data_IF_991716780226
#
_entry.id   IF_991716780226
#
_cell.length_a   1.000
_cell.length_b   1.000
_cell.length_c   1.000
_cell.angle_alpha   90.00
_cell.angle_beta   90.00
_cell.angle_gamma   90.00
#
_symmetry.space_group_name_H-M   'P 1'
#
loop_
_entity.id
_entity.type
_entity.pdbx_description
1 polymer ?
#
# COMPACT_ATOMS: atom_id res chain seq x y z
N UNK A 1 27.53 -4.21 -4.05
CA UNK A 1 26.39 -2.89 -4.81
C UNK A 1 24.93 -2.91 -4.93
N UNK A 2 24.53 -1.85 -4.35
CA UNK A 2 23.27 -1.54 -4.09
C UNK A 2 22.02 -2.75 -5.04
N UNK A 3 22.25 -2.13 -6.02
CA UNK A 3 21.48 -2.57 -7.09
C UNK A 3 21.55 -4.22 -7.15
N UNK A 4 22.87 -4.81 -7.16
CA UNK A 4 23.02 -6.44 -6.63
C UNK A 4 21.65 -6.90 -5.50
N UNK A 5 22.32 -6.29 -4.49
CA UNK A 5 21.53 -6.54 -3.31
C UNK A 5 19.99 -6.32 -3.40
N UNK A 6 19.06 -5.17 -3.91
CA UNK A 6 17.93 -4.98 -3.93
C UNK A 6 17.23 -5.98 -5.01
N UNK A 7 17.99 -6.76 -6.18
CA UNK A 7 17.93 -7.88 -6.56
C UNK A 7 17.89 -9.47 -5.98
N UNK A 8 19.07 -9.30 -5.20
CA UNK A 8 18.84 -10.40 -4.17
C UNK A 8 17.67 -10.60 -3.51
N UNK A 9 17.04 -9.61 -2.59
CA UNK A 9 16.26 -9.62 -1.89
C UNK A 9 14.78 -9.20 -2.83
N UNK A 10 14.64 -9.03 -3.50
CA UNK A 10 13.46 -9.02 -4.35
C UNK A 10 12.15 -8.52 -3.68
N UNK A 11 10.99 -9.12 -3.79
CA UNK A 11 9.75 -8.94 -3.21
C UNK A 11 9.99 -8.67 -2.07
N UNK A 12 10.61 -9.23 -1.46
CA UNK A 12 11.00 -9.06 0.31
C UNK A 12 11.20 -7.14 0.60
N UNK A 13 11.88 -6.95 -0.58
CA UNK A 13 12.30 -5.58 -0.31
C UNK A 13 11.31 -4.50 -0.56
N UNK A 14 10.04 -5.10 -0.96
CA UNK A 14 9.00 -4.36 -0.60
C UNK A 14 7.70 -4.36 0.58
N UNK A 15 8.41 -4.87 1.76
CA UNK A 15 8.32 -5.16 2.53
C UNK A 15 8.78 -4.41 3.89
N UNK A 16 7.67 -4.39 4.68
CA UNK A 16 8.26 -3.67 6.86
C UNK A 16 8.82 -5.03 6.96
N UNK A 17 8.92 -5.77 7.11
CA UNK A 17 9.89 -6.89 7.62
C UNK A 17 11.58 -6.59 7.23
N UNK A 18 11.82 -6.56 6.38
CA UNK A 18 13.32 -5.03 6.39
C UNK A 18 13.71 -4.55 7.39
N UNK A 19 12.94 -4.25 8.08
CA UNK A 19 13.11 -3.21 9.32
C UNK A 19 13.26 -3.61 10.58
N UNK A 20 12.38 -4.93 10.50
CA UNK A 20 12.15 -5.88 11.74
C UNK A 20 11.81 -7.25 11.50
N UNK A 21 12.59 -8.61 12.74
CA UNK A 21 11.46 -9.59 12.35
C UNK A 21 9.81 -9.16 13.29
N UNK A 22 8.81 -9.79 12.60
CA UNK A 22 7.58 -9.79 13.34
C UNK A 22 8.11 -9.86 14.74
N UNK A 23 8.48 -10.11 15.51
CA UNK A 23 8.35 -10.65 17.04
C UNK A 23 9.59 -9.83 17.52
N UNK A 24 10.23 -8.77 16.47
CA UNK A 24 11.24 -8.24 17.60
C UNK A 24 10.87 -7.07 18.26
N UNK A 25 10.48 -6.65 19.48
CA UNK A 25 9.91 -5.51 19.91
C UNK A 25 11.00 -4.77 20.01
N UNK A 26 12.00 -4.84 19.88
CA UNK A 26 13.49 -3.80 20.12
C UNK A 26 13.98 -3.68 18.59
N UNK A 27 14.24 -2.00 18.54
CA UNK A 27 14.97 -1.36 17.52
C UNK A 27 16.44 -1.86 17.22
N UNK A 28 16.91 -2.69 17.58
CA UNK A 28 17.68 -3.01 18.03
C UNK A 28 18.45 -4.09 16.66
N UNK A 29 17.82 -4.96 16.58
CA UNK A 29 18.28 -5.73 15.38
C UNK A 29 17.62 -5.84 13.78
N UNK A 30 18.58 -4.82 13.25
CA UNK A 30 18.41 -5.04 12.19
C UNK A 30 19.80 -5.32 10.88
N UNK A 31 19.58 -6.02 9.96
CA UNK A 31 20.37 -5.65 9.16
C UNK A 31 20.94 -4.88 8.40
N UNK A 32 22.43 -4.22 8.60
CA UNK A 32 22.77 -3.20 8.25
C UNK A 32 22.54 -3.18 6.50
N UNK A 33 22.63 -4.41 5.76
CA UNK A 33 22.17 -4.26 4.05
C UNK A 33 20.35 -4.52 3.98
N UNK A 34 19.71 -5.12 4.67
CA UNK A 34 18.85 -5.03 4.49
C UNK A 34 17.88 -3.71 5.12
N UNK A 35 18.60 -2.66 5.68
CA UNK A 35 18.21 -1.06 6.08
C UNK A 35 18.88 -0.40 4.65
N UNK A 36 19.80 -0.95 4.09
CA UNK A 36 20.37 -0.24 2.97
C UNK A 36 19.61 -0.47 1.79
N UNK A 37 18.76 -1.36 1.95
CA UNK A 37 17.41 -1.88 0.66
C UNK A 37 16.35 -1.36 1.15
N UNK A 38 15.68 -1.16 2.11
CA UNK A 38 14.74 -0.01 2.44
C UNK A 38 14.94 1.14 2.25
N UNK A 39 15.88 1.87 2.23
CA UNK A 39 16.46 3.07 2.05
C UNK A 39 16.40 3.51 0.65
N UNK A 40 17.06 3.02 0.09
CA UNK A 40 16.77 2.71 -1.59
C UNK A 40 15.71 2.96 -2.09
N UNK A 41 14.78 2.36 -1.10
CA UNK A 41 13.75 2.53 -2.15
C UNK A 41 12.37 3.03 -1.23
N UNK A 42 13.12 3.91 -0.37
CA UNK A 42 12.04 4.83 0.19
C UNK A 42 11.75 5.05 1.22
N UNK A 43 11.76 3.75 1.53
CA UNK A 43 11.02 3.34 2.98
C UNK A 43 11.64 4.22 4.36
N UNK A 44 10.91 4.55 4.86
CA UNK A 44 11.54 4.99 6.33
C UNK A 44 11.23 4.26 7.72
N UNK A 45 11.75 3.31 7.54
CA UNK A 45 11.89 2.11 8.56
C UNK A 45 11.31 2.10 10.17
N UNK A 46 9.67 2.06 9.51
CA UNK A 46 8.62 1.78 10.88
C UNK A 46 8.49 0.37 11.22
N UNK A 47 8.77 -0.30 12.11
CA UNK A 47 8.26 -1.66 12.41
C UNK A 47 7.13 -1.98 12.09
N UNK A 48 6.51 -3.37 12.08
CA UNK A 48 5.56 -3.50 11.56
C UNK A 48 4.73 -3.67 12.11
N UNK A 49 4.75 -3.36 13.33
CA UNK A 49 4.04 -3.22 14.48
C UNK A 49 3.23 -2.09 14.70
N UNK A 50 4.01 -1.05 14.09
CA UNK A 50 3.83 0.56 13.97
C UNK A 50 2.68 0.78 12.40
N UNK A 51 3.89 0.19 11.28
CA UNK A 51 3.02 0.31 10.07
C UNK A 51 3.35 -1.01 9.28
N UNK A 52 2.38 -1.09 8.76
CA UNK A 52 2.35 -2.25 7.26
C UNK A 52 1.68 -1.94 6.12
N UNK A 53 2.48 -1.86 4.89
CA UNK A 53 2.59 -1.05 3.45
C UNK A 53 2.74 -2.74 2.53
N UNK A 54 1.51 -2.53 1.75
CA UNK A 54 1.14 -3.64 0.83
C UNK A 54 1.21 -2.54 -0.48
N UNK A 55 2.40 -3.49 -1.66
CA UNK A 55 2.33 -2.52 -2.59
C UNK A 55 1.85 -3.55 -3.85
N UNK A 56 0.98 -2.72 -4.63
CA UNK A 56 0.27 -3.76 -5.80
C UNK A 56 1.87 -4.03 -7.14
N UNK A 57 1.76 -5.19 -8.14
CA UNK A 57 2.28 -4.75 -9.41
C UNK A 57 1.59 -3.33 -10.34
N UNK A 58 2.53 -3.00 -11.43
CA UNK A 58 1.98 -2.07 -12.24
C UNK A 58 0.60 -2.61 -13.48
N UNK A 59 -0.25 -1.88 -12.88
CA UNK A 59 -1.48 -2.34 -14.31
C UNK A 59 -1.44 -1.18 -15.34
N UNK A 60 -2.03 -1.62 -16.32
CA UNK A 60 -2.28 -0.13 -17.40
C UNK A 60 -3.74 1.02 -16.53
N UNK A 61 -3.11 2.11 -16.95
CA UNK A 61 -3.93 3.42 -16.54
C UNK A 61 -5.12 3.62 -17.13
N UNK A 62 -5.51 2.53 -17.45
CA UNK A 62 -7.32 2.78 -18.87
C UNK A 62 -7.78 1.64 -18.01
N UNK A 63 -9.45 2.15 -17.97
CA UNK A 63 -10.45 1.73 -17.79
C UNK A 63 -10.82 1.77 -15.78
N UNK A 64 -11.30 0.92 -15.42
CA UNK A 64 -11.77 1.07 -14.13
C UNK A 64 -11.43 -0.42 -13.56
N UNK A 65 -10.98 0.15 -11.80
CA UNK A 65 -10.31 -0.87 -11.06
C UNK A 65 -11.03 -0.79 -9.68
N UNK A 66 -11.37 -1.67 -8.64
CA UNK A 66 -12.36 -1.23 -7.14
C UNK A 66 -11.41 -2.60 -6.79
N UNK A 67 -11.15 -2.16 -5.36
CA UNK A 67 -11.33 -2.35 -4.24
C UNK A 67 -12.68 -2.58 -2.92
N UNK A 68 -12.79 -3.65 -3.05
CA UNK A 68 -14.27 -3.64 -1.75
C UNK A 68 -13.38 -4.65 -0.33
N UNK A 69 -13.38 -4.37 0.49
CA UNK A 69 -12.55 -4.71 1.56
C UNK A 69 -13.42 -4.39 2.70
N UNK A 70 -13.76 -5.43 4.35
CA UNK A 70 -14.05 -4.56 5.34
C UNK A 70 -12.91 -3.92 6.21
N UNK A 71 -13.21 -3.13 7.05
CA UNK A 71 -12.18 -1.92 8.16
C UNK A 71 -11.35 -3.22 8.49
N UNK A 72 -10.04 -2.87 7.86
CA UNK A 72 -8.87 -2.99 8.59
C UNK A 72 -8.61 -3.47 10.09
N UNK A 73 -9.66 -2.13 11.00
CA UNK A 73 -9.65 -2.00 12.02
C UNK A 73 -8.60 -1.69 12.94
N UNK A 74 -7.86 -0.97 11.92
CA UNK A 74 -6.48 -0.59 12.52
C UNK A 74 -6.46 0.99 13.40
N UNK A 75 -5.43 0.65 14.49
CA UNK A 75 -6.13 2.04 15.88
C UNK A 75 -5.93 2.74 14.80
N UNK A 76 -4.77 3.74 13.96
CA UNK A 76 -5.03 4.96 13.35
C UNK A 76 -5.86 4.90 12.16
N UNK A 77 -5.44 4.54 10.95
CA UNK A 77 -6.32 4.77 9.98
C UNK A 77 -4.77 3.52 8.66
N UNK A 78 -6.05 3.47 7.70
CA UNK A 78 -5.56 3.24 6.56
C UNK A 78 -5.58 4.13 5.69
N UNK A 79 -4.55 4.08 4.59
CA UNK A 79 -4.66 4.89 3.15
C UNK A 79 -4.24 4.15 1.81
N UNK A 80 -4.88 4.54 0.56
CA UNK A 80 -4.46 3.94 -0.76
C UNK A 80 -3.87 4.82 -1.26
N UNK A 81 -2.63 4.58 -2.24
CA UNK A 81 -2.45 6.01 -2.73
C UNK A 81 -2.02 5.50 -4.68
N UNK A 82 -2.32 5.96 -5.14
CA UNK A 82 -2.00 5.50 -7.09
C UNK A 82 -0.41 6.24 -6.96
N UNK A 83 0.60 5.47 -7.81
CA UNK A 83 1.40 5.76 -8.01
C UNK A 83 1.86 5.55 -9.81
N UNK A 84 2.78 6.65 -10.19
CA UNK A 84 2.62 6.63 -11.85
C UNK A 84 3.85 5.43 -12.10
N UNK A 85 4.46 5.07 -13.21
CA UNK A 85 5.83 4.30 -13.35
C UNK A 85 6.83 4.64 -12.74
N UNK A 86 6.98 5.90 -12.30
CA UNK A 86 8.53 6.34 -11.92
C UNK A 86 7.92 6.40 -9.92
N UNK A 87 6.88 6.16 -9.72
CA UNK A 87 6.43 5.74 -8.31
C UNK A 87 6.59 7.06 -7.31
N UNK A 88 6.02 8.24 -8.73
CA UNK A 88 5.46 9.38 -8.00
C UNK A 88 4.24 9.56 -7.97
N UNK A 89 3.34 10.21 -7.06
CA UNK A 89 1.89 10.65 -7.12
C UNK A 89 1.97 12.02 -8.22
N UNK A 90 1.11 11.77 -9.12
CA UNK A 90 0.52 12.45 -10.70
C UNK A 90 -0.41 13.60 -10.18
N UNK A 91 -1.20 13.26 -8.97
CA UNK A 91 -2.28 14.02 -8.76
C UNK A 91 -2.55 14.49 -7.17
N UNK A 92 -2.94 15.65 -6.67
CA UNK A 92 -3.52 15.97 -5.04
C UNK A 92 -4.40 14.91 -4.57
N UNK A 93 -5.07 14.01 -5.95
CA UNK A 93 -6.16 13.34 -5.15
C UNK A 93 -6.13 12.27 -5.39
N UNK A 94 -4.52 11.17 -5.94
CA UNK A 94 -4.08 10.13 -5.57
C UNK A 94 -3.93 9.35 -4.60
N UNK A 95 -5.08 10.04 -3.59
CA UNK A 95 -4.85 9.49 -2.16
C UNK A 95 -6.38 9.56 -1.87
N UNK A 96 -6.74 7.81 -0.98
CA UNK A 96 -7.49 8.20 -0.36
C UNK A 96 -7.48 7.39 0.95
N UNK A 97 -7.95 7.72 2.38
CA UNK A 97 -7.61 7.54 3.47
C UNK A 97 -8.81 7.36 4.17
N UNK A 98 -8.88 6.43 5.57
CA UNK A 98 -10.23 6.09 6.43
C UNK A 98 -10.92 7.33 7.22
N UNK A 99 -10.53 8.32 6.81
CA UNK A 99 -10.49 9.27 7.87
C UNK A 99 -11.67 10.23 6.49
N UNK A 100 -11.27 10.34 5.51
CA UNK A 100 -12.33 10.94 4.11
C UNK A 100 -13.10 9.50 3.53
N UNK A 101 -12.63 8.82 3.82
CA UNK A 101 -13.65 7.87 2.85
C UNK A 101 -14.86 7.32 3.50
N UNK A 102 -15.90 7.05 2.25
CA UNK A 102 -17.10 6.83 2.48
C UNK A 102 -17.51 4.94 2.61
N UNK A 103 -18.32 4.59 3.44
CA UNK A 103 -18.37 3.46 3.88
C UNK A 103 -19.50 3.10 3.53
N UNK A 104 -19.82 2.03 2.72
CA UNK A 104 -21.18 1.26 2.78
C UNK A 104 -22.07 1.06 4.32
N UNK A 105 -23.63 1.18 4.47
CA UNK A 105 -24.17 0.35 5.21
C UNK A 105 -23.51 -0.65 6.22
N UNK A 106 -23.00 -1.68 5.50
CA UNK A 106 -22.46 -2.46 6.27
C UNK A 106 -21.11 -2.34 6.69
N UNK A 107 -20.70 -1.37 6.61
CA UNK A 107 -19.26 -0.85 7.50
C UNK A 107 -18.21 -1.14 6.20
N UNK A 108 -18.43 -1.91 5.04
CA UNK A 108 -17.18 -2.40 3.93
C UNK A 108 -16.95 -0.61 3.26
N UNK A 109 -15.99 -0.77 2.88
CA UNK A 109 -15.38 0.68 1.85
C UNK A 109 -14.91 -0.32 0.60
N UNK A 110 -15.47 0.62 -0.83
CA UNK A 110 -15.51 0.46 -1.65
C UNK A 110 -14.50 1.43 -2.20
N UNK A 111 -13.16 1.75 -2.47
CA UNK A 111 -12.52 2.61 -3.31
C UNK A 111 -12.10 2.01 -4.88
N UNK A 112 -12.50 3.19 -5.93
CA UNK A 112 -12.62 3.08 -7.22
C UNK A 112 -11.74 3.79 -7.71
N UNK A 113 -10.53 2.81 -8.77
CA UNK A 113 -9.53 3.44 -9.46
C UNK A 113 -9.82 4.32 -11.05
N UNK A 114 -9.84 5.44 -11.23
CA UNK A 114 -10.48 5.62 -12.75
C UNK A 114 -11.85 5.62 -13.05
N UNK A 115 -12.47 5.23 -12.17
CA UNK A 115 -14.14 4.73 -12.42
C UNK A 115 -15.25 6.03 -12.79
N UNK A 116 -14.50 7.52 -12.27
CA UNK A 116 -15.06 8.49 -12.34
C UNK A 116 -15.89 9.03 -11.22
N UNK A 117 -16.27 10.24 -10.93
CA UNK A 117 -16.32 10.74 -9.95
C UNK A 117 -17.70 10.05 -8.85
N UNK A 118 -18.94 9.81 -9.76
CA UNK A 118 -20.03 9.27 -9.40
C UNK A 118 -20.08 7.62 -8.79
N UNK A 119 -18.68 6.95 -9.01
CA UNK A 119 -18.79 5.56 -7.95
C UNK A 119 -17.28 6.59 -6.14
N UNK A 120 -17.37 5.35 -5.90
CA UNK A 120 -17.52 5.38 -4.47
C UNK A 120 -15.99 5.76 -3.94
N UNK A 121 -15.39 6.70 -3.57
CA UNK A 121 -14.18 7.13 -3.15
C UNK A 121 -13.28 6.78 -4.47
N UNK A 122 -13.50 7.54 -5.51
CA UNK A 122 -12.90 7.22 -6.55
C UNK A 122 -11.24 8.26 -6.62
N UNK A 123 -10.38 7.21 -7.22
CA UNK A 123 -9.25 7.74 -7.56
C UNK A 123 -8.35 8.14 -8.58
N UNK A 124 -7.98 9.10 -9.28
CA UNK A 124 -7.93 9.29 -10.99
C UNK A 124 -6.45 8.65 -11.14
N UNK A 125 -6.66 7.57 -12.10
CA UNK A 125 -5.39 6.96 -12.16
C UNK A 125 -4.81 7.14 -13.96
N UNK A 126 -5.52 7.95 -14.34
CA UNK A 126 -4.63 8.69 -16.10
C UNK A 126 -3.67 9.41 -15.57
N UNK A 127 -2.31 8.53 -16.32
CA UNK A 127 -0.66 9.77 -16.22
C UNK A 127 -0.36 9.36 -17.55
N UNK A 128 1.15 10.19 -17.70
CA UNK A 128 1.67 10.04 -19.11
C UNK A 128 2.68 9.19 -19.38
N UNK A 129 2.28 7.79 -17.82
CA UNK A 129 3.60 6.86 -18.09
C UNK A 129 2.59 5.18 -18.54
N UNK A 130 1.33 5.71 -18.54
CA UNK A 130 0.76 4.77 -19.28
C UNK A 130 -0.03 3.69 -18.21
N UNK A 131 0.29 3.49 -16.89
CA UNK A 131 0.83 2.57 -15.75
C UNK A 131 0.72 3.05 -14.91
N UNK A 132 -0.52 2.37 -13.57
CA UNK A 132 -0.34 2.80 -12.41
C UNK A 132 0.01 1.79 -11.18
N UNK A 133 0.51 1.97 -10.29
CA UNK A 133 0.58 0.78 -9.05
C UNK A 133 -0.02 1.62 -7.62
N UNK A 134 -0.63 0.74 -7.09
CA UNK A 134 -1.05 1.22 -5.53
C UNK A 134 -0.53 0.63 -4.51
N UNK A 135 -0.22 1.98 -3.55
CA UNK A 135 0.49 1.37 -2.32
C UNK A 135 -0.42 1.18 -0.82
N UNK A 136 -1.37 0.13 -0.47
CA UNK A 136 -2.20 0.39 0.92
C UNK A 136 -1.14 0.65 2.45
N UNK A 137 -0.98 1.60 3.13
CA UNK A 137 -1.20 1.95 4.14
C UNK A 137 -1.92 1.62 5.22
N UNK A 138 -1.04 0.65 6.75
CA UNK A 138 -1.82 0.41 7.90
C UNK A 138 -1.13 1.47 8.90
N UNK A 139 -1.85 1.89 9.57
CA UNK A 139 -0.77 2.94 10.34
C UNK A 139 -1.12 2.31 11.47
N UNK A 140 -0.80 1.93 12.74
CA UNK A 140 -1.45 1.08 13.72
C UNK A 140 -1.99 -0.16 13.44
N UNK A 141 -1.45 -1.30 12.72
CA UNK A 141 -2.04 -2.30 12.15
C UNK A 141 -3.26 -3.08 13.10
N UNK A 142 -3.80 -3.14 13.05
CA UNK A 142 -4.72 -4.25 13.76
C UNK A 142 -4.35 -5.82 14.27
N UNK A 143 -4.76 -6.62 14.99
CA UNK A 143 -4.62 -8.59 15.35
C UNK A 143 -4.68 -8.80 13.63
N UNK A 144 -5.90 -8.76 13.55
CA UNK A 144 -6.58 -8.67 11.84
C UNK A 144 -5.29 -8.81 10.76
N UNK A 145 -4.52 -7.62 10.61
CA UNK A 145 -3.46 -7.29 9.68
C UNK A 145 -2.59 -7.82 10.42
N UNK A 146 -1.55 -7.81 11.60
CA UNK A 146 -0.48 -8.41 12.17
C UNK A 146 -0.80 -9.54 11.81
N UNK A 147 -1.80 -10.32 12.73
CA UNK A 147 -1.47 -11.59 12.59
C UNK A 147 -2.64 -12.70 11.76
N UNK A 148 -3.40 -12.21 11.52
CA UNK A 148 -4.36 -13.04 10.15
C UNK A 148 -3.69 -12.75 9.07
N UNK A 149 -2.79 -11.78 8.37
CA UNK A 149 -2.38 -11.62 7.17
C UNK A 149 -3.24 -10.70 6.30
N UNK A 150 -4.39 -10.34 6.95
CA UNK A 150 -5.27 -9.31 6.19
C UNK A 150 -4.87 -8.40 5.64
N UNK A 151 -5.04 -7.85 3.95
CA UNK A 151 -4.69 -7.47 3.13
C UNK A 151 -5.71 -6.33 2.10
N UNK A 152 -5.03 -5.40 1.34
CA UNK A 152 -6.39 -4.27 0.82
C UNK A 152 -6.13 -5.39 -1.04
N UNK A 153 -4.71 -4.83 -0.82
CA UNK A 153 -3.97 -5.36 -2.56
C UNK A 153 -4.61 -5.83 -3.38
N UNK A 154 -4.70 -7.36 -2.50
CA UNK A 154 -5.40 -8.34 -3.09
C UNK A 154 -6.48 -8.46 -3.36
N UNK A 155 -7.58 -7.69 -2.83
CA UNK A 155 -8.84 -7.02 -3.29
C UNK A 155 -9.40 -6.32 -4.17
N UNK A 156 -7.83 -6.03 -5.23
CA UNK A 156 -8.26 -5.27 -6.54
C UNK A 156 -8.65 -6.25 -7.73
N UNK A 157 -9.67 -5.16 -8.25
CA UNK A 157 -10.25 -6.04 -9.53
C UNK A 157 -10.67 -5.28 -10.78
N UNK A 158 -10.31 -5.54 -11.70
CA UNK A 158 -10.80 -5.05 -12.89
C UNK A 158 -12.32 -5.02 -12.90
N UNK A 159 -12.65 -3.66 -13.06
CA UNK A 159 -14.34 -3.94 -13.77
C UNK A 159 -14.72 -3.60 -14.93
N UNK A 160 -15.51 -4.82 -15.48
CA UNK A 160 -15.59 -4.57 -16.34
C UNK A 160 -16.68 -3.22 -17.06
#
# INVERSE_FOLDING_TARGET
DLVSLVKKEGPIALSTSLFSSPTDETRGIYSPEKNQVAAAIGWGGALAKDNIYETSPSFPATGCYQLTFEDPKNKHFWSITVYNKAGFMFSDTANVNSYHAKAHADGTYTVSLGCGQQYPNNIPIQNDSGVFSITARHYGPSERVLKDGYRLVPQLKKVE
#
